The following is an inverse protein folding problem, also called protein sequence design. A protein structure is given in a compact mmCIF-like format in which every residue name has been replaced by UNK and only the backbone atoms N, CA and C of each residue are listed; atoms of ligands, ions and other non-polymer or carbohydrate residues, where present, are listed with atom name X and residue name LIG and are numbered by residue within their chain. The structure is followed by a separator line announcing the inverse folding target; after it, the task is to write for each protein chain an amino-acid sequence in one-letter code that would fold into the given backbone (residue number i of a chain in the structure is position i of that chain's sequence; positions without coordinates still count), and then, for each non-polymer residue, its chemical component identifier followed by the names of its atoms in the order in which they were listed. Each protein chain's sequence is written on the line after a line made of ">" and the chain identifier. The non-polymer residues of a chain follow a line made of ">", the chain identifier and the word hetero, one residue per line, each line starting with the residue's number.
data_IF_451242857158
#
_entry.id   IF_451242857158
#
_cell.length_a   1.000
_cell.length_b   1.000
_cell.length_c   1.000
_cell.angle_alpha   90.00
_cell.angle_beta   90.00
_cell.angle_gamma   90.00
#
_symmetry.space_group_name_H-M   'P 1'
#
loop_
_entity.id
_entity.type
_entity.pdbx_description
1 polymer ?
#
# COMPACT_ATOMS: atom_id res chain seq x y z
N UNK A 1 -14.15 -4.09 -15.82
CA UNK A 1 -14.11 -3.61 -17.36
C UNK A 1 -12.68 -4.28 -18.15
N UNK A 2 -12.85 -4.21 -19.29
CA UNK A 2 -11.81 -4.69 -20.23
C UNK A 2 -10.76 -4.15 -20.28
N UNK A 3 -10.96 -2.37 -19.75
CA UNK A 3 -9.95 -1.89 -19.86
C UNK A 3 -8.81 -1.54 -18.51
N UNK A 4 -8.81 -2.24 -17.67
CA UNK A 4 -8.50 -1.93 -16.21
C UNK A 4 -8.60 -0.64 -15.81
N UNK A 5 -7.42 -0.40 -15.12
CA UNK A 5 -7.39 1.28 -14.48
C UNK A 5 -7.12 2.23 -15.18
N UNK A 6 -6.23 2.55 -16.40
CA UNK A 6 -5.97 3.05 -17.64
C UNK A 6 -7.00 3.21 -18.03
N UNK A 7 -8.12 2.46 -18.41
CA UNK A 7 -9.73 2.77 -19.09
C UNK A 7 -10.44 3.88 -18.24
N UNK A 8 -10.38 3.61 -16.79
CA UNK A 8 -10.93 4.43 -16.03
C UNK A 8 -10.10 5.55 -15.94
N UNK A 9 -8.95 5.63 -16.28
CA UNK A 9 -8.15 7.10 -15.62
C UNK A 9 -8.92 8.05 -17.53
N UNK A 10 -8.97 7.21 -18.48
CA UNK A 10 -8.82 7.76 -19.34
C UNK A 10 -10.73 8.39 -19.53
N UNK A 11 -11.18 7.79 -19.43
CA UNK A 11 -12.81 8.18 -19.18
C UNK A 11 -13.12 8.92 -18.51
N UNK A 12 -12.53 9.16 -17.17
CA UNK A 12 -12.30 10.20 -15.89
C UNK A 12 -11.85 11.58 -16.64
N UNK A 13 -10.57 11.78 -17.48
CA UNK A 13 -10.83 12.67 -17.85
C UNK A 13 -11.01 12.86 -19.47
N UNK A 14 -11.52 12.10 -20.29
CA UNK A 14 -12.45 12.66 -20.84
C UNK A 14 -14.11 12.96 -20.07
N UNK A 15 -14.62 13.08 -19.45
CA UNK A 15 -16.10 13.44 -19.22
C UNK A 15 -15.17 14.76 -17.90
N UNK A 16 -14.22 14.65 -17.54
CA UNK A 16 -14.24 16.11 -16.36
C UNK A 16 -13.91 16.93 -18.01
N UNK A 17 -13.68 16.69 -19.22
CA UNK A 17 -13.62 17.83 -20.15
C UNK A 17 -14.66 18.10 -20.65
N UNK A 18 -15.68 17.47 -20.89
CA UNK A 18 -17.36 16.99 -21.06
C UNK A 18 -18.00 18.02 -20.27
N UNK A 19 -17.55 18.39 -19.04
CA UNK A 19 -18.30 18.61 -17.84
C UNK A 19 -17.96 19.64 -17.08
N UNK A 20 -18.80 20.92 -17.20
CA UNK A 20 -18.11 22.32 -16.89
C UNK A 20 -17.76 22.05 -15.35
N UNK A 21 -16.98 22.79 -14.85
CA UNK A 21 -16.56 23.05 -13.59
C UNK A 21 -16.09 22.22 -12.61
N UNK A 22 -16.33 20.80 -13.35
CA UNK A 22 -15.43 19.43 -12.53
C UNK A 22 -14.53 19.27 -12.28
N UNK A 23 -13.77 18.69 -11.31
CA UNK A 23 -12.41 18.54 -10.90
C UNK A 23 -11.97 16.53 -10.56
N UNK A 24 -10.92 16.70 -11.57
CA UNK A 24 -10.40 15.08 -11.30
C UNK A 24 -9.11 15.17 -10.68
N UNK A 25 -9.35 14.81 -9.60
CA UNK A 25 -8.04 14.78 -8.81
C UNK A 25 -7.05 13.58 -9.09
N UNK A 26 -6.91 12.32 -10.03
CA UNK A 26 -5.92 11.96 -11.08
C UNK A 26 -5.27 11.46 -10.11
N UNK A 27 -5.35 10.56 -8.73
CA UNK A 27 -4.53 9.84 -7.56
C UNK A 27 -3.33 9.39 -8.08
N UNK A 28 -2.92 8.99 -9.14
CA UNK A 28 -1.97 8.43 -9.88
C UNK A 28 -0.87 9.38 -10.76
N UNK A 29 -1.33 10.54 -11.26
CA UNK A 29 -0.53 11.75 -11.25
C UNK A 29 -0.09 12.54 -10.63
N UNK A 30 -1.34 13.27 -9.48
CA UNK A 30 -1.05 14.48 -8.73
C UNK A 30 -0.52 14.31 -7.25
N UNK A 31 0.80 15.22 -7.54
CA UNK A 31 2.04 14.62 -6.53
C UNK A 31 1.24 15.41 -4.98
N UNK A 32 0.14 16.21 -5.17
CA UNK A 32 -0.65 16.24 -3.39
C UNK A 32 -0.92 14.71 -3.15
N UNK A 33 -0.65 13.81 -3.97
CA UNK A 33 -1.29 13.04 -3.24
C UNK A 33 0.08 12.32 -1.85
N UNK A 34 1.55 11.80 -2.71
CA UNK A 34 2.35 11.40 -1.88
C UNK A 34 2.66 12.40 -0.82
N UNK A 35 2.32 14.14 -1.25
CA UNK A 35 2.80 15.09 -0.20
C UNK A 35 1.71 15.15 1.08
N UNK A 36 0.48 14.86 0.74
CA UNK A 36 -0.63 14.92 2.03
C UNK A 36 0.18 13.48 3.19
N UNK A 37 0.60 12.26 2.63
CA UNK A 37 1.07 11.28 3.69
C UNK A 37 2.46 12.12 3.77
N UNK A 38 3.32 12.70 3.27
CA UNK A 38 4.36 13.32 3.88
C UNK A 38 4.35 13.53 5.39
N UNK A 39 3.06 15.21 4.95
CA UNK A 39 2.94 16.20 5.65
C UNK A 39 1.96 15.84 6.93
N UNK A 40 1.34 14.80 6.87
CA UNK A 40 0.56 14.38 7.95
C UNK A 40 0.62 12.71 8.66
N UNK A 41 0.36 11.54 7.58
CA UNK A 41 0.65 10.34 8.28
C UNK A 41 2.52 10.25 9.01
N UNK A 42 3.11 10.65 7.76
CA UNK A 42 4.92 10.04 8.41
C UNK A 42 4.89 11.04 9.79
N UNK A 43 4.75 12.28 9.76
CA UNK A 43 4.98 12.96 10.98
C UNK A 43 4.22 12.13 11.68
N UNK A 44 3.44 12.02 12.24
CA UNK A 44 2.07 10.97 13.45
C UNK A 44 2.78 10.12 13.24
N UNK A 45 3.42 9.37 12.85
CA UNK A 45 3.99 7.96 12.85
C UNK A 45 5.40 7.82 13.70
N UNK A 46 5.95 9.30 13.34
CA UNK A 46 7.53 9.37 13.74
C UNK A 46 7.06 10.01 15.33
N UNK A 47 6.03 10.95 15.57
CA UNK A 47 5.58 11.34 16.85
C UNK A 47 5.55 10.48 17.83
N UNK A 48 4.46 9.75 17.46
CA UNK A 48 3.83 8.21 18.34
C UNK A 48 5.11 7.69 18.77
N UNK A 49 5.57 7.35 17.93
CA UNK A 49 6.92 6.24 18.63
C UNK A 49 8.34 6.80 18.83
N UNK A 50 8.09 8.35 18.82
CA UNK A 50 9.19 8.85 19.53
C UNK A 50 10.98 8.69 18.89
N UNK A 51 10.13 8.70 17.29
CA UNK A 51 11.45 8.90 16.48
C UNK A 51 12.10 6.92 16.26
N UNK A 52 11.46 6.18 16.98
CA UNK A 52 11.60 4.73 17.08
C UNK A 52 11.63 3.90 16.35
N UNK A 53 11.61 4.07 14.90
CA UNK A 53 11.55 3.21 14.14
C UNK A 53 12.30 2.85 13.32
N UNK A 54 12.23 1.33 12.90
CA UNK A 54 13.52 0.32 11.75
C UNK A 54 13.06 0.34 10.73
N UNK A 55 12.00 0.15 10.52
CA UNK A 55 11.22 -0.21 9.52
C UNK A 55 9.99 -0.10 9.02
N UNK A 56 9.48 0.61 7.79
CA UNK A 56 8.53 1.16 7.17
C UNK A 56 7.97 0.06 6.28
N UNK A 57 6.11 -0.24 6.23
CA UNK A 57 5.93 -1.28 5.23
C UNK A 57 4.34 -0.96 5.11
N UNK A 58 4.14 -0.80 3.51
CA UNK A 58 3.29 -0.11 2.76
C UNK A 58 2.50 -0.97 1.40
N UNK A 59 1.50 -1.43 1.29
CA UNK A 59 1.18 -1.23 0.52
C UNK A 59 1.21 -0.60 -1.00
N UNK A 60 0.72 -0.76 -2.22
CA UNK A 60 1.13 0.48 -3.30
C UNK A 60 -0.13 0.12 -4.01
N UNK A 61 -1.25 0.55 -4.20
CA UNK A 61 -2.57 1.62 -4.61
C UNK A 61 -2.29 2.57 -5.91
N UNK A 62 -2.57 3.40 -5.11
CA UNK A 62 -1.64 4.50 -6.04
C UNK A 62 -0.07 4.78 -5.92
N UNK A 63 0.31 4.39 -4.77
CA UNK A 63 1.73 4.52 -4.17
C UNK A 63 1.83 5.80 -3.45
N UNK A 64 0.87 6.41 -3.03
CA UNK A 64 1.25 7.82 -2.56
C UNK A 64 1.26 7.35 -1.23
N UNK A 65 0.65 6.85 -0.11
CA UNK A 65 1.06 6.38 0.71
C UNK A 65 2.42 5.82 1.07
N UNK A 66 2.79 4.98 0.35
CA UNK A 66 4.57 4.70 0.90
C UNK A 66 5.01 5.70 0.15
N UNK A 67 5.31 6.68 -1.17
CA UNK A 67 6.17 7.38 -1.47
C UNK A 67 5.96 8.28 -0.67
N UNK A 68 4.94 9.35 -0.24
CA UNK A 68 5.19 10.67 0.80
C UNK A 68 5.86 9.71 2.53
N UNK A 69 5.38 8.93 2.92
CA UNK A 69 5.70 8.44 3.98
C UNK A 69 7.14 7.90 4.08
N UNK A 70 7.59 6.87 3.00
CA UNK A 70 9.49 6.99 2.51
C UNK A 70 10.12 7.81 2.46
N UNK A 71 9.35 8.83 1.95
CA UNK A 71 10.36 9.48 1.45
C UNK A 71 10.56 10.99 2.60
N UNK A 72 9.94 10.70 3.67
CA UNK A 72 10.14 11.50 4.63
C UNK A 72 10.38 11.00 6.00
N UNK A 73 10.50 9.68 6.20
CA UNK A 73 11.73 8.97 7.09
C UNK A 73 12.84 8.61 6.53
N UNK A 74 13.37 8.57 5.03
CA UNK A 74 14.59 8.58 4.70
C UNK A 74 15.10 10.14 4.34
N UNK A 75 14.62 10.81 4.73
CA UNK A 75 15.00 12.29 4.83
C UNK A 75 15.30 12.73 6.72
N UNK A 76 14.25 11.85 7.45
CA UNK A 76 14.72 12.13 8.52
C UNK A 76 15.97 11.04 9.17
N UNK A 77 16.10 9.74 8.59
CA UNK A 77 16.95 8.51 8.78
C UNK A 77 17.16 7.83 7.71
N UNK A 78 18.41 7.70 6.77
CA UNK A 78 18.62 6.71 5.91
C UNK A 78 18.54 5.40 6.34
N UNK A 79 18.75 5.21 7.37
CA UNK A 79 19.13 3.56 7.57
C UNK A 79 17.29 3.49 8.25
N UNK A 80 16.25 4.28 7.93
CA UNK A 80 14.93 3.36 8.06
C UNK A 80 14.60 2.63 6.93
N UNK A 81 14.07 1.30 7.24
CA UNK A 81 14.31 0.23 5.85
C UNK A 81 12.67 1.03 5.64
N UNK A 82 12.57 0.54 4.26
CA UNK A 82 11.50 0.87 3.47
C UNK A 82 10.52 0.20 2.64
N UNK A 83 9.69 -0.59 2.99
CA UNK A 83 9.69 -2.06 1.90
C UNK A 83 7.91 -1.59 1.47
N UNK A 84 7.84 -2.10 0.59
CA UNK A 84 6.58 -1.94 -0.50
C UNK A 84 6.14 -3.07 -0.91
N UNK A 85 4.71 -3.57 -0.89
CA UNK A 85 4.20 -4.30 -0.85
C UNK A 85 3.54 -4.47 -2.13
N UNK A 86 3.21 -5.58 -2.71
CA UNK A 86 1.87 -5.44 -4.04
C UNK A 86 1.46 -7.16 -3.98
N UNK A 87 0.54 -7.31 -4.58
CA UNK A 87 -0.75 -8.19 -5.04
C UNK A 87 0.42 -9.43 -6.13
N UNK A 88 0.51 -10.61 -6.30
CA UNK A 88 0.49 -11.28 -7.31
C UNK A 88 -0.46 -10.83 -8.85
N UNK A 89 0.34 -10.47 -9.65
CA UNK A 89 0.02 -9.84 -10.73
C UNK A 89 -0.17 -8.47 -10.95
N UNK A 90 1.06 -7.61 -9.73
CA UNK A 90 1.33 -6.44 -9.88
C UNK A 90 3.01 -6.65 -10.98
N UNK A 91 2.93 -5.02 -11.14
CA UNK A 91 4.34 -5.02 -12.10
C UNK A 91 5.61 -4.56 -11.05
N UNK A 92 5.57 -4.14 -9.38
CA UNK A 92 6.61 -3.39 -8.61
C UNK A 92 7.95 -4.05 -9.41
N UNK A 93 8.03 -6.18 -8.69
CA UNK A 93 8.38 -6.55 -8.42
C UNK A 93 9.03 -7.76 -10.12
N UNK A 94 9.16 -6.31 -11.19
CA UNK A 94 9.13 -7.14 -12.42
C UNK A 94 7.87 -7.94 -12.80
N UNK A 95 6.92 -8.44 -12.14
CA UNK A 95 6.28 -9.22 -12.56
C UNK A 95 5.17 -9.18 -13.75
N UNK A 96 4.17 -9.81 -14.45
CA UNK A 96 3.15 -9.43 -15.53
C UNK A 96 2.38 -9.04 -14.75
N UNK A 97 1.19 -8.18 -15.35
CA UNK A 97 -0.08 -7.72 -14.80
C UNK A 97 -0.94 -8.76 -14.92
N UNK A 98 -1.99 -9.07 -14.06
CA UNK A 98 -2.83 -9.97 -13.82
C UNK A 98 -3.76 -9.71 -13.11
N UNK A 99 -4.92 -10.82 -12.80
CA UNK A 99 -6.08 -10.83 -12.22
C UNK A 99 -5.18 -11.03 -10.63
N UNK A 100 -6.26 -10.45 -9.65
CA UNK A 100 -5.72 -10.96 -8.70
C UNK A 100 -6.95 -10.44 -7.80
N UNK A 101 -7.38 -10.78 -6.37
CA UNK A 101 -8.45 -10.48 -5.33
C UNK A 101 -7.85 -9.60 -4.35
N UNK A 102 -6.99 -9.36 -4.17
CA UNK A 102 -6.54 -8.55 -3.07
C UNK A 102 -6.70 -7.09 -3.29
N UNK A 103 -7.53 -6.52 -3.19
CA UNK A 103 -7.82 -4.99 -3.69
C UNK A 103 -7.31 -4.12 -2.67
N UNK A 104 -7.10 -2.98 -3.28
CA UNK A 104 -6.79 -2.02 -2.49
C UNK A 104 -5.36 -1.61 -3.06
N UNK A 105 -4.92 -2.57 -3.31
CA UNK A 105 -3.04 -2.54 -4.18
C UNK A 105 -3.15 -3.35 -5.68
N UNK A 106 -1.69 -3.13 -6.12
CA UNK A 106 -1.63 -3.65 -7.44
C UNK A 106 -1.45 -2.39 -7.83
N UNK A 107 -0.40 -2.45 -8.92
CA UNK A 107 -0.17 -1.58 -10.25
C UNK A 107 -0.13 -2.35 -11.96
N UNK A 108 -0.64 -1.24 -12.65
CA UNK A 108 -0.68 -1.96 -14.14
C UNK A 108 0.39 -1.19 -14.75
N UNK A 109 0.91 -0.33 -14.10
CA UNK A 109 1.60 0.84 -14.46
C UNK A 109 2.44 1.61 -12.92
N UNK A 110 3.84 2.17 -13.09
CA UNK A 110 4.48 2.38 -12.04
C UNK A 110 4.00 4.77 -11.99
N UNK A 111 3.28 5.10 -11.07
CA UNK A 111 3.28 6.43 -10.90
C UNK A 111 4.41 7.26 -10.92
N UNK A 112 3.98 8.22 -11.51
CA UNK A 112 6.13 9.28 -11.39
C UNK A 112 6.53 9.78 -10.06
N UNK A 113 5.56 10.25 -9.45
CA UNK A 113 5.68 10.25 -7.85
C UNK A 113 6.35 8.92 -7.23
N UNK A 114 6.39 7.57 -7.61
CA UNK A 114 6.79 6.22 -7.11
C UNK A 114 8.49 5.95 -7.33
N UNK A 115 9.23 6.72 -6.56
CA UNK A 115 10.81 6.67 -6.89
C UNK A 115 11.40 5.43 -6.30
N UNK A 116 12.02 4.54 -6.96
CA UNK A 116 12.06 3.25 -6.80
C UNK A 116 13.56 3.39 -5.74
N UNK A 117 14.25 4.63 -5.81
CA UNK A 117 15.65 5.03 -4.58
C UNK A 117 14.69 4.58 -3.16
N UNK A 118 13.70 4.83 -3.11
CA UNK A 118 13.10 4.49 -1.79
C UNK A 118 12.62 3.28 -1.70
N UNK A 119 12.86 2.14 -2.81
CA UNK A 119 12.58 0.79 -2.49
C UNK A 119 13.91 -0.01 -1.62
N UNK A 120 13.93 -0.36 -0.21
CA UNK A 120 14.91 -0.82 0.47
C UNK A 120 14.21 -2.45 0.18
N UNK A 121 13.02 -2.95 0.12
CA UNK A 121 12.59 -4.12 -0.58
C UNK A 121 11.23 -4.34 -0.95
N UNK A 122 10.76 -4.80 -2.05
CA UNK A 122 9.42 -5.11 -2.60
C UNK A 122 8.96 -6.88 -2.44
N UNK A 123 7.76 -6.89 -1.65
CA UNK A 123 7.19 -7.84 -1.62
C UNK A 123 5.85 -8.04 -2.38
N UNK A 124 6.22 -9.57 -3.27
CA UNK A 124 4.97 -10.01 -3.94
C UNK A 124 4.55 -10.91 -3.10
N UNK A 125 2.73 -10.60 -2.79
CA UNK A 125 2.49 -11.81 -1.82
C UNK A 125 0.85 -11.98 -2.85
N UNK A 126 0.85 -13.31 -2.52
CA UNK A 126 -0.34 -14.08 -2.40
C UNK A 126 -2.08 -13.88 -2.53
N UNK A 127 -2.42 -13.89 -2.96
CA UNK A 127 -4.19 -13.63 -2.48
C UNK A 127 -4.30 -14.69 -1.58
N UNK A 128 -3.77 -16.36 -1.42
CA UNK A 128 -3.58 -16.96 -0.34
C UNK A 128 -3.32 -16.59 0.81
N UNK A 129 -1.89 -15.97 0.85
CA UNK A 129 -1.25 -15.72 2.17
C UNK A 129 -1.98 -14.50 2.08
N UNK A 130 -2.42 -13.31 1.85
CA UNK A 130 -3.18 -11.74 2.46
C UNK A 130 -4.46 -12.23 3.01
N UNK A 131 -5.21 -13.38 2.44
CA UNK A 131 -6.78 -13.80 3.08
C UNK A 131 -6.43 -14.31 3.94
N UNK A 132 -5.23 -15.52 4.00
CA UNK A 132 -4.74 -16.54 5.58
C UNK A 132 -4.94 -15.50 6.54
N UNK A 133 -3.75 -14.58 6.35
CA UNK A 133 -3.48 -13.21 7.46
C UNK A 133 -4.38 -12.37 7.79
N UNK A 134 -5.84 -11.92 6.80
CA UNK A 134 -7.00 -11.87 7.37
C UNK A 134 -7.88 -12.51 8.46
N UNK A 135 -7.50 -13.52 8.05
CA UNK A 135 -8.50 -14.80 9.82
C UNK A 135 -7.63 -14.58 10.61
N UNK A 136 -6.24 -14.78 10.54
CA UNK A 136 -5.17 -14.91 11.59
C UNK A 136 -5.46 -13.37 12.42
N UNK A 137 -4.72 -12.30 11.61
CA UNK A 137 -5.01 -11.44 12.53
C UNK A 137 -6.72 -10.86 13.37
N UNK A 138 -8.08 -11.19 12.86
CA UNK A 138 -8.94 -11.44 13.32
C UNK A 138 -9.13 -12.09 14.25
N UNK A 139 -8.40 -13.51 14.49
CA UNK A 139 -8.80 -14.13 15.43
C UNK A 139 -7.60 -14.09 16.50
N UNK A 140 -6.88 -13.69 16.42
CA UNK A 140 -5.26 -13.78 17.38
C UNK A 140 -4.92 -12.40 18.13
N UNK A 141 -5.66 -11.04 17.18
CA UNK A 141 -5.55 -10.01 17.36
C UNK A 141 -6.60 -9.12 17.82
N UNK A 142 -8.06 -9.37 17.12
CA UNK A 142 -9.10 -8.93 17.29
C UNK A 142 -9.01 -7.89 16.47
N UNK A 143 -8.38 -7.95 15.37
CA UNK A 143 -8.50 -6.64 14.17
C UNK A 143 -8.84 -7.45 12.68
N UNK A 144 -9.75 -6.13 12.35
CA UNK A 144 -10.97 -6.65 11.51
C UNK A 144 -10.50 -5.74 10.45
N UNK A 145 -9.31 -6.04 9.38
CA UNK A 145 -8.93 -5.84 8.32
C UNK A 145 -9.19 -5.79 7.09
N UNK A 146 -8.90 -5.16 5.80
CA UNK A 146 -9.00 -5.79 4.71
C UNK A 146 -8.36 -6.34 4.08
N UNK A 147 -8.38 -6.88 3.12
CA UNK A 147 -6.90 -7.56 2.14
C UNK A 147 -5.54 -7.16 1.86
N UNK A 148 -5.66 -6.15 1.46
CA UNK A 148 -4.50 -5.48 2.14
C UNK A 148 -3.64 -5.19 2.80
N UNK A 149 -4.20 -5.22 3.95
CA UNK A 149 -3.41 -5.66 5.41
C UNK A 149 -3.28 -6.58 5.61
N UNK A 150 -3.77 -7.56 5.21
CA UNK A 150 -3.38 -8.96 4.99
C UNK A 150 -2.04 -9.64 4.15
N UNK A 151 -1.74 -9.04 2.91
CA UNK A 151 -0.50 -8.83 2.34
C UNK A 151 1.07 -7.94 3.38
N UNK A 152 0.09 -6.62 3.69
CA UNK A 152 1.15 -5.83 4.32
C UNK A 152 1.88 -6.66 5.69
N UNK A 153 1.14 -7.23 6.42
CA UNK A 153 1.09 -8.13 7.59
C UNK A 153 1.71 -8.97 7.42
N UNK A 154 1.85 -9.89 6.29
CA UNK A 154 2.74 -11.37 5.62
C UNK A 154 4.27 -10.75 5.30
N UNK A 155 3.85 -9.92 4.68
CA UNK A 155 5.63 -8.73 4.76
C UNK A 155 6.12 -8.55 5.53
N UNK A 156 5.32 -7.98 7.08
CA UNK A 156 5.80 -7.91 8.37
C UNK A 156 6.30 -8.78 8.96
N UNK A 157 5.84 -9.92 8.79
CA UNK A 157 6.26 -11.40 9.46
C UNK A 157 7.73 -11.92 8.66
N UNK A 158 7.44 -11.78 7.50
CA UNK A 158 8.99 -11.72 6.62
C UNK A 158 10.02 -10.93 7.18
N UNK A 159 9.45 -9.77 7.55
CA UNK A 159 11.12 -8.74 7.66
C UNK A 159 11.14 -9.13 9.46
N UNK A 160 10.00 -9.62 9.93
CA UNK A 160 10.44 -10.17 11.64
C UNK A 160 11.55 -10.85 11.73
N UNK A 161 11.30 -11.85 10.93
CA UNK A 161 11.64 -12.94 11.10
C UNK A 161 13.62 -13.50 10.65
N UNK A 162 13.64 -11.70 9.95
CA UNK A 162 14.63 -11.41 9.89
C UNK A 162 15.84 -10.44 10.76
N UNK A 163 14.64 -9.66 11.63
CA UNK A 163 14.76 -8.32 12.34
C UNK A 163 15.51 -9.24 13.64
N UNK A 164 16.10 -8.34 14.21
CA UNK A 164 16.82 -8.30 15.79
C UNK A 164 15.84 -7.94 16.70
N UNK A 165 15.98 -8.71 17.46
CA UNK A 165 15.33 -8.44 19.16
C UNK A 165 15.00 -7.11 19.20
N UNK A 166 13.60 -6.27 19.54
CA UNK A 166 13.98 -4.61 19.58
C UNK A 166 13.48 -4.28 18.37
N UNK A 167 13.47 -4.44 17.23
CA UNK A 167 13.22 -3.90 15.92
C UNK A 167 11.77 -3.59 15.95
N UNK A 168 11.54 -2.22 15.45
CA UNK A 168 10.19 -1.34 15.74
C UNK A 168 9.76 -1.51 13.92
N UNK A 169 8.71 -2.45 13.35
CA UNK A 169 8.39 -2.37 12.33
C UNK A 169 6.87 -1.80 12.50
N UNK A 170 6.60 -1.06 11.26
CA UNK A 170 5.93 -0.14 11.13
C UNK A 170 4.86 -0.66 10.23
N UNK A 171 3.68 -0.95 9.89
CA UNK A 171 2.78 -1.57 9.40
C UNK A 171 1.32 -0.45 8.95
N UNK A 172 1.03 -0.24 7.70
CA UNK A 172 -0.29 0.54 7.01
C UNK A 172 -1.54 -0.52 6.67
N UNK A 173 -2.49 -0.42 7.92
CA UNK A 173 -3.56 -1.17 7.48
C UNK A 173 -4.69 -0.31 6.99
N UNK A 174 -5.00 -0.06 5.98
CA UNK A 174 -5.67 1.38 5.00
C UNK A 174 -7.11 1.34 5.56
N UNK A 175 -7.75 -0.08 5.94
CA UNK A 175 -9.08 -0.13 5.99
C UNK A 175 -9.37 -1.40 6.86
N UNK A 176 -10.44 -1.07 6.85
CA UNK A 176 -11.53 -2.84 7.62
C UNK A 176 -12.17 -3.30 6.68
N UNK A 177 -12.55 -5.19 7.39
CA UNK A 177 -12.98 -5.96 6.83
C UNK A 177 -14.82 -5.73 5.81
N UNK A 178 -15.26 -4.46 6.74
CA UNK A 178 -16.72 -4.15 6.65
C UNK A 178 -17.12 -4.11 5.06
N UNK A 179 -16.08 -3.13 4.67
CA UNK A 179 -16.13 -3.14 2.69
C UNK A 179 -15.93 -4.34 2.16
N UNK A 180 -15.70 -5.65 2.61
CA UNK A 180 -15.27 -6.94 1.93
C UNK A 180 -16.09 -7.84 2.25
N UNK A 181 -17.03 -7.66 3.12
CA UNK A 181 -17.95 -8.81 3.46
C UNK A 181 -19.16 -9.77 2.46
N UNK A 182 -19.18 -8.87 1.79
CA UNK A 182 -20.01 -9.15 0.30
C UNK A 182 -19.29 -10.22 -0.58
N UNK A 183 -17.84 -10.27 -0.40
CA UNK A 183 -16.84 -10.82 -1.13
C UNK A 183 -16.24 -12.45 -0.24
N UNK A 184 -17.00 -12.57 0.88
CA UNK A 184 -16.52 -13.66 1.80
C UNK A 184 -15.02 -13.66 2.60
N UNK A 185 -14.56 -12.48 2.43
CA UNK A 185 -13.28 -11.97 3.43
C UNK A 185 -12.51 -13.17 3.67
N UNK A 186 -13.15 -13.63 4.51
CA UNK A 186 -13.05 -14.84 5.88
C UNK A 186 -13.48 -15.97 5.46
N UNK A 187 -14.02 -16.14 3.92
CA UNK A 187 -14.35 -17.70 3.79
C UNK A 187 -12.98 -18.24 2.86
N UNK A 188 -11.59 -17.41 2.42
CA UNK A 188 -10.63 -18.02 2.11
C UNK A 188 -10.14 -19.52 2.55
#
# INVERSE_FOLDING_TARGET
>A
SELGMVGAIEKAKELQKETPDSYCPLQFENEVNPLAYYETLAPEIMEDLNGEIDIFIAGAGSGGTFAGAAKYFKEKDETIKTVIVEPEGSILNGGKPGPHQTEGIGLEFIPPFLDEKYFDGIYTISDEDAFFHVKDLAKKEGLLVGSSSGAVYEAALREAKKAKEGTNIVVIFPDSSERYLSKQIYNF
#
